data_IF_298464713258
#
_entry.id   IF_298464713258
#
_cell.length_a   1.000
_cell.length_b   1.000
_cell.length_c   1.000
_cell.angle_alpha   90.00
_cell.angle_beta   90.00
_cell.angle_gamma   90.00
#
_symmetry.space_group_name_H-M   'P 1'
#
loop_
_entity.id
_entity.type
_entity.pdbx_description
1 polymer ?
#
# COMPACT_ATOMS: atom_id res chain seq x y z
N UNK A 1 -8.73 14.12 -14.40
CA UNK A 1 -8.53 14.59 -14.09
C UNK A 1 -8.35 14.53 -13.09
N UNK A 2 -8.87 13.69 -11.80
CA UNK A 2 -8.58 12.90 -10.93
C UNK A 2 -7.97 13.04 -10.29
N UNK A 3 -7.04 11.88 -10.99
CA UNK A 3 -5.53 11.50 -10.36
C UNK A 3 -4.71 12.43 -9.86
N UNK A 4 -4.12 13.26 -10.36
CA UNK A 4 -2.78 14.00 -9.67
C UNK A 4 -2.38 14.35 -8.06
N UNK A 5 -4.23 14.66 -7.63
CA UNK A 5 -4.14 14.98 -6.01
C UNK A 5 -4.08 13.59 -5.16
N UNK A 6 -4.34 12.65 -6.18
CA UNK A 6 -4.69 11.09 -5.44
C UNK A 6 -3.20 10.78 -4.73
N UNK A 7 -2.58 11.11 -5.43
CA UNK A 7 -0.97 10.22 -5.12
C UNK A 7 -0.34 10.96 -3.53
N UNK A 8 -0.22 12.55 -4.06
CA UNK A 8 0.04 13.69 -2.59
C UNK A 8 -0.84 13.17 -1.47
N UNK A 9 -2.18 13.25 -1.73
CA UNK A 9 -2.93 12.77 -0.71
C UNK A 9 -3.03 11.52 0.22
N UNK A 10 -2.58 10.63 -0.85
CA UNK A 10 -2.68 9.08 0.14
C UNK A 10 -1.09 8.90 0.80
N UNK A 11 -0.02 10.12 0.40
CA UNK A 11 1.05 10.29 1.45
C UNK A 11 0.88 10.77 2.63
N UNK A 12 -0.17 11.64 2.29
CA UNK A 12 -0.53 12.68 3.32
C UNK A 12 -1.35 12.24 4.52
N UNK A 13 -2.02 10.81 4.52
CA UNK A 13 -2.82 10.56 4.90
C UNK A 13 -2.37 9.30 5.72
N UNK A 14 -1.49 8.27 4.36
CA UNK A 14 -0.91 7.05 5.17
C UNK A 14 -0.01 7.71 6.02
N UNK A 15 0.52 9.16 5.78
CA UNK A 15 1.81 9.26 7.00
C UNK A 15 0.90 9.65 8.54
N UNK A 16 -0.45 9.43 8.58
CA UNK A 16 -1.18 10.01 9.61
C UNK A 16 -1.56 8.48 10.07
N UNK A 17 -1.83 7.47 9.65
CA UNK A 17 -1.82 6.39 9.80
C UNK A 17 -0.51 5.49 10.41
N UNK A 18 0.50 6.09 9.87
CA UNK A 18 2.02 5.29 10.19
C UNK A 18 2.36 6.20 11.99
N UNK A 19 2.43 6.83 11.93
CA UNK A 19 1.59 8.32 13.27
C UNK A 19 0.94 7.25 13.84
N UNK A 20 -0.37 7.27 13.82
CA UNK A 20 -1.08 6.43 14.69
C UNK A 20 -0.46 4.83 15.18
N UNK A 21 -0.20 4.42 13.92
CA UNK A 21 0.55 2.87 14.48
C UNK A 21 2.17 3.14 15.21
N UNK A 22 2.63 3.59 15.30
CA UNK A 22 3.89 3.89 16.05
C UNK A 22 3.59 4.37 17.62
N UNK A 23 2.56 5.08 17.44
CA UNK A 23 2.16 5.57 18.82
C UNK A 23 1.60 5.02 19.57
N UNK A 24 0.24 4.36 18.84
CA UNK A 24 -0.22 3.24 19.58
C UNK A 24 0.01 2.26 19.92
N UNK A 25 0.90 1.14 19.03
CA UNK A 25 1.48 -0.11 18.94
C UNK A 25 2.21 -0.48 19.55
N UNK A 26 3.62 0.70 19.20
CA UNK A 26 4.92 0.90 19.42
C UNK A 26 5.44 1.40 20.25
N UNK A 27 4.44 2.57 21.08
CA UNK A 27 4.62 3.06 22.16
C UNK A 27 5.73 4.51 21.89
N UNK A 28 6.00 4.41 20.40
CA UNK A 28 7.08 5.86 19.58
C UNK A 28 6.17 6.96 20.11
N UNK A 29 6.86 8.14 19.70
CA UNK A 29 6.90 9.36 20.00
C UNK A 29 7.48 10.11 18.39
N UNK A 30 6.65 10.65 17.74
CA UNK A 30 7.25 11.23 16.43
C UNK A 30 6.40 12.45 16.00
N UNK A 31 6.60 13.08 15.25
CA UNK A 31 6.13 14.40 14.73
C UNK A 31 5.72 13.71 13.46
N UNK A 32 4.07 14.16 12.73
CA UNK A 32 3.72 14.16 11.47
C UNK A 32 4.86 14.14 10.40
N UNK A 33 5.69 15.77 10.52
CA UNK A 33 6.81 16.25 10.02
C UNK A 33 8.09 15.88 9.47
N UNK A 34 7.91 14.54 10.93
CA UNK A 34 9.63 13.81 11.15
C UNK A 34 9.26 12.61 10.02
N UNK A 35 8.03 12.56 9.96
CA UNK A 35 7.87 10.96 9.56
C UNK A 35 7.08 10.94 7.89
N UNK A 36 6.65 11.99 7.32
CA UNK A 36 6.30 12.82 6.17
C UNK A 36 7.37 12.31 4.87
N UNK A 37 8.71 12.88 5.08
CA UNK A 37 9.88 12.96 4.50
C UNK A 37 10.24 11.15 3.87
N UNK A 38 10.32 10.23 5.09
CA UNK A 38 10.48 8.92 4.66
C UNK A 38 9.35 8.34 4.17
N UNK A 39 7.80 8.59 4.45
CA UNK A 39 6.79 7.67 3.85
C UNK A 39 6.97 8.51 2.25
N UNK A 40 7.47 9.62 1.85
CA UNK A 40 6.89 10.24 0.86
C UNK A 40 7.98 9.60 -0.20
N UNK A 41 9.44 9.51 0.50
CA UNK A 41 10.48 8.30 -0.10
C UNK A 41 10.04 7.80 -0.64
N UNK A 42 9.40 6.75 0.50
CA UNK A 42 8.48 5.02 0.01
C UNK A 42 7.57 4.86 -0.72
N UNK A 43 6.84 6.24 -0.73
CA UNK A 43 5.86 6.16 -1.84
C UNK A 43 6.32 6.21 -3.39
N UNK A 44 7.49 7.03 -3.66
CA UNK A 44 8.05 6.97 -4.52
C UNK A 44 8.26 5.61 -5.53
N UNK A 45 8.11 4.29 -4.38
CA UNK A 45 7.95 2.81 -5.49
C UNK A 45 6.52 3.02 -6.31
N UNK A 46 5.52 3.88 -6.05
CA UNK A 46 4.05 4.10 -7.41
C UNK A 46 4.45 4.32 -8.36
N UNK A 47 5.61 5.43 -8.68
CA UNK A 47 6.20 5.46 -9.68
C UNK A 47 6.60 4.98 -10.56
N UNK A 48 7.58 3.83 -9.82
CA UNK A 48 8.28 2.45 -10.45
C UNK A 48 7.05 1.58 -10.76
N UNK A 49 6.31 1.51 -9.93
CA UNK A 49 4.54 0.28 -10.22
C UNK A 49 4.21 1.01 -11.64
N UNK A 50 4.15 2.30 -11.64
CA UNK A 50 3.46 3.37 -12.68
C UNK A 50 4.32 2.97 -14.11
N UNK A 51 5.74 3.24 -13.99
CA UNK A 51 6.14 2.94 -15.12
C UNK A 51 6.39 1.18 -15.33
N UNK A 52 6.11 0.16 -14.79
CA UNK A 52 5.72 -0.94 -15.19
C UNK A 52 4.58 -1.32 -15.77
N UNK A 53 3.39 -0.51 -14.72
CA UNK A 53 1.91 -1.35 -15.46
C UNK A 53 1.39 -0.23 -16.29
N UNK A 54 2.01 0.99 -17.04
CA UNK A 54 1.53 1.26 -18.22
C UNK A 54 1.97 0.82 -19.62
N UNK A 55 3.25 0.50 -19.72
CA UNK A 55 2.93 -0.31 -21.09
C UNK A 55 2.16 -1.59 -21.20
N UNK A 56 1.80 -2.31 -20.18
CA UNK A 56 1.33 -3.27 -19.99
C UNK A 56 -0.37 -3.28 -20.19
N UNK A 57 -1.09 -1.81 -19.55
CA UNK A 57 -2.05 -1.53 -19.87
C UNK A 57 -2.57 -1.23 -21.12
N UNK A 58 -1.19 -0.87 -22.02
CA UNK A 58 -1.54 -0.25 -23.30
C UNK A 58 -1.35 -1.36 -24.12
N UNK A 59 -0.40 -2.60 -23.14
CA UNK A 59 -0.36 -3.82 -24.46
C UNK A 59 -2.08 -4.74 -24.60
N UNK A 60 -2.70 -4.78 -23.57
CA UNK A 60 -3.65 -5.36 -23.06
C UNK A 60 -5.08 -4.68 -23.54
N UNK A 61 -5.15 -3.25 -23.82
CA UNK A 61 -6.31 -2.30 -23.96
C UNK A 61 -6.78 -2.47 -22.66
N UNK A 62 -6.35 -2.98 -21.37
CA UNK A 62 -6.97 -3.24 -20.33
C UNK A 62 -6.28 -2.21 -19.12
N UNK A 63 -7.02 -1.49 -17.99
CA UNK A 63 -6.35 -1.08 -17.02
C UNK A 63 -6.62 -2.28 -15.75
N UNK A 64 -6.92 -3.16 -15.97
CA UNK A 64 -7.04 -4.30 -15.06
C UNK A 64 -5.51 -5.20 -15.42
N UNK A 65 -4.47 -4.47 -14.53
CA UNK A 65 -2.99 -5.10 -14.80
C UNK A 65 -2.52 -5.28 -13.60
N UNK A 66 -2.42 -6.71 -13.29
CA UNK A 66 -1.88 -7.41 -11.77
C UNK A 66 -0.38 -7.59 -11.84
N UNK A 67 0.43 -7.25 -10.78
CA UNK A 67 1.35 -7.74 -10.36
C UNK A 67 2.00 -8.40 -9.31
N UNK A 68 0.70 -8.88 -8.69
CA UNK A 68 0.51 -9.60 -7.70
C UNK A 68 0.37 -10.88 -7.91
N UNK A 69 -0.64 -11.24 -7.09
CA UNK A 69 -1.46 -12.31 -6.76
C UNK A 69 -2.80 -12.49 -7.68
N UNK A 70 -3.13 -11.38 -8.32
CA UNK A 70 -4.24 -10.85 -9.50
C UNK A 70 -4.04 -11.45 -10.80
N UNK A 71 -3.01 -12.29 -10.85
CA UNK A 71 -1.98 -12.46 -11.79
C UNK A 71 -2.47 -14.37 -11.98
N UNK A 72 -3.11 -14.69 -11.05
CA UNK A 72 -3.64 -15.76 -11.22
C UNK A 72 -5.34 -16.44 -11.19
N UNK A 73 -5.64 -15.37 -11.32
CA UNK A 73 -7.61 -15.10 -11.87
C UNK A 73 -7.97 -16.37 -11.05
N UNK A 74 -7.75 -16.18 -9.94
CA UNK A 74 -8.24 -17.15 -8.82
C UNK A 74 -10.28 -16.39 -8.80
N UNK A 75 -11.12 -16.74 -8.52
CA UNK A 75 -12.66 -16.16 -8.61
C UNK A 75 -13.22 -15.57 -9.02
N UNK A 76 -14.41 -15.38 -9.58
CA UNK A 76 -15.21 -14.78 -10.51
C UNK A 76 -14.93 -13.37 -10.65
N UNK A 77 -14.84 -12.53 -11.47
CA UNK A 77 -14.86 -11.17 -11.24
C UNK A 77 -15.49 -10.20 -10.27
N UNK A 78 -15.84 -9.47 -9.31
CA UNK A 78 -16.46 -8.63 -8.75
C UNK A 78 -16.49 -9.30 -7.02
N UNK A 79 -16.43 -10.83 -7.03
CA UNK A 79 -16.04 -11.46 -6.06
C UNK A 79 -15.30 -11.10 -4.74
N UNK A 80 -15.18 -11.82 -3.90
CA UNK A 80 -14.65 -10.88 -2.41
C UNK A 80 -12.51 -11.68 -2.52
N UNK A 81 -13.17 -12.59 -3.10
CA UNK A 81 -11.62 -13.55 -3.30
C UNK A 81 -10.66 -13.22 -4.52
N UNK A 82 -11.69 -12.69 -5.57
CA UNK A 82 -10.99 -11.67 -6.61
C UNK A 82 -10.52 -11.20 -6.90
N UNK A 83 -11.19 -9.60 -6.00
CA UNK A 83 -10.54 -8.60 -5.23
C UNK A 83 -9.87 -8.65 -4.37
N UNK A 84 -9.93 -9.52 -3.65
CA UNK A 84 -8.34 -9.27 -2.40
C UNK A 84 -7.32 -9.59 -3.10
N UNK A 85 -7.62 -11.12 -4.08
CA UNK A 85 -6.07 -11.55 -4.48
C UNK A 85 -5.51 -10.09 -5.42
N UNK A 86 -7.00 -9.64 -6.29
CA UNK A 86 -6.44 -8.85 -7.32
C UNK A 86 -5.77 -7.19 -6.60
N UNK A 87 -6.06 -6.89 -5.66
CA UNK A 87 -5.44 -5.76 -5.03
C UNK A 87 -3.92 -6.54 -3.63
N UNK A 88 -3.66 -7.62 -3.56
CA UNK A 88 -2.30 -8.09 -3.11
C UNK A 88 -1.19 -8.15 -4.24
N UNK A 89 -0.22 -6.55 -4.60
CA UNK A 89 0.87 -5.98 -5.47
C UNK A 89 1.57 -6.09 -4.49
N UNK A 90 2.95 -6.74 -5.79
CA UNK A 90 4.29 -6.59 -5.39
C UNK A 90 5.16 -5.14 -5.14
N UNK A 91 4.42 -3.73 -5.74
CA UNK A 91 5.12 -2.61 -5.07
C UNK A 91 4.47 -2.38 -3.81
N UNK A 92 2.86 -2.60 -3.50
CA UNK A 92 2.73 -2.09 -2.08
C UNK A 92 3.52 -2.82 -1.37
N UNK A 93 3.78 -4.19 -1.59
CA UNK A 93 4.84 -5.08 -0.39
C UNK A 93 5.93 -4.29 -0.31
N UNK A 94 6.69 -3.82 -1.39
CA UNK A 94 8.01 -3.42 -1.59
C UNK A 94 7.83 -2.12 -0.87
N UNK A 95 7.11 -1.15 -0.92
CA UNK A 95 6.70 0.15 -0.27
C UNK A 95 6.61 -0.02 1.24
N UNK A 96 5.97 -1.07 1.93
CA UNK A 96 5.95 -1.45 2.99
C UNK A 96 7.59 -1.81 3.75
N UNK A 97 7.90 -2.49 2.65
CA UNK A 97 9.08 -2.47 3.33
C UNK A 97 10.21 -2.15 3.83
N UNK A 98 10.31 -0.71 2.47
CA UNK A 98 11.14 0.61 2.83
C UNK A 98 10.71 1.15 3.94
N UNK A 99 9.20 1.13 4.24
CA UNK A 99 8.60 2.46 5.30
C UNK A 99 8.76 1.47 6.39
N UNK A 100 9.08 0.13 6.70
CA UNK A 100 9.57 -0.42 8.36
C UNK A 100 11.45 -0.47 8.23
N UNK A 101 12.01 -0.45 7.59
CA UNK A 101 12.95 0.21 7.57
C UNK A 101 13.27 1.67 7.80
N UNK A 102 12.55 2.79 6.81
CA UNK A 102 12.88 3.60 7.55
C UNK A 102 12.62 4.02 8.88
N UNK A 103 11.46 3.56 9.56
CA UNK A 103 11.13 3.40 10.91
C UNK A 103 11.91 3.02 11.49
N UNK A 104 12.44 1.98 11.17
CA UNK A 104 13.74 0.67 12.05
C UNK A 104 14.88 1.36 12.43
N UNK A 105 15.14 2.71 11.21
CA UNK A 105 16.60 3.51 11.42
C UNK A 105 16.26 4.80 12.00
N UNK A 106 15.11 5.40 12.01
CA UNK A 106 14.33 6.40 12.25
C UNK A 106 14.24 6.25 14.15
N UNK A 107 13.41 5.08 14.68
CA UNK A 107 13.73 4.87 16.21
C UNK A 107 14.61 4.14 16.48
N UNK A 108 16.12 3.65 15.51
CA UNK A 108 16.77 3.07 16.09
C UNK A 108 16.42 1.60 16.43
N UNK A 109 15.89 0.79 16.26
CA UNK A 109 15.04 -0.27 16.29
C UNK A 109 14.68 -1.22 15.04
N UNK A 110 14.66 -2.37 16.07
CA UNK A 110 14.54 -3.31 14.46
C UNK A 110 13.30 -3.04 13.72
N UNK A 111 13.73 -3.43 12.09
CA UNK A 111 12.42 -2.73 11.22
C UNK A 111 11.35 -4.08 11.92
N UNK A 112 11.59 -4.91 11.53
CA UNK A 112 10.52 -6.01 11.62
C UNK A 112 9.36 -5.54 12.19
N UNK A 113 9.12 -5.18 13.62
CA UNK A 113 7.71 -4.95 13.97
C UNK A 113 7.26 -3.98 13.45
N UNK A 114 7.80 -3.05 12.66
CA UNK A 114 7.33 -1.98 11.54
C UNK A 114 6.41 -2.79 10.24
N UNK A 115 7.51 -3.59 10.07
CA UNK A 115 6.83 -4.17 8.75
C UNK A 115 5.75 -4.90 9.00
N UNK A 116 5.78 -5.63 9.80
CA UNK A 116 4.70 -6.54 10.33
C UNK A 116 3.33 -5.43 10.30
N UNK A 117 3.41 -4.68 11.67
CA UNK A 117 2.14 -3.80 12.01
C UNK A 117 1.62 -3.30 10.61
N UNK A 118 2.55 -2.73 10.12
CA UNK A 118 2.27 -1.76 8.74
C UNK A 118 1.44 -3.22 7.34
N UNK A 119 1.89 -3.84 7.72
CA UNK A 119 1.38 -5.41 6.90
C UNK A 119 0.41 -5.59 7.16
N UNK A 120 -0.21 -5.82 8.72
CA UNK A 120 -1.56 -6.13 9.07
C UNK A 120 -2.60 -4.99 8.82
N UNK A 121 -2.03 -4.01 9.06
CA UNK A 121 -2.70 -2.78 8.47
C UNK A 121 -3.17 -2.66 6.96
N UNK A 122 -2.19 -3.23 5.80
CA UNK A 122 -2.34 -3.06 4.71
C UNK A 122 -3.54 -4.39 4.66
N UNK A 123 -3.78 -5.11 4.88
CA UNK A 123 -4.06 -6.74 4.65
C UNK A 123 -5.59 -6.41 5.27
N UNK A 124 -5.68 -5.60 6.72
CA UNK A 124 -7.01 -5.25 6.90
C UNK A 124 -7.53 -4.48 5.81
N UNK A 125 -7.37 -3.41 5.81
CA UNK A 125 -7.73 -2.40 4.69
C UNK A 125 -8.14 -3.10 3.27
N UNK A 126 -7.11 -4.33 2.34
CA UNK A 126 -7.61 -5.06 0.99
C UNK A 126 -9.23 -5.63 1.78
N UNK A 127 -8.58 -6.46 2.96
CA UNK A 127 -9.93 -7.06 3.21
C UNK A 127 -11.34 -6.66 3.17
N UNK A 128 -11.12 -5.11 3.40
CA UNK A 128 -12.41 -4.56 3.97
C UNK A 128 -12.45 -3.71 2.50
N UNK A 129 -11.68 -3.53 1.72
CA UNK A 129 -11.86 -2.85 0.52
C UNK A 129 -12.38 -4.07 -0.52
N UNK A 130 -11.90 -5.06 -0.77
CA UNK A 130 -12.55 -6.51 -1.17
C UNK A 130 -13.93 -6.80 -1.34
N UNK A 131 -14.02 -6.93 0.63
CA UNK A 131 -15.71 -7.01 1.19
C UNK A 131 -16.85 -6.35 0.12
N UNK A 132 -16.45 -4.83 0.84
CA UNK A 132 -17.22 -3.93 0.25
C UNK A 132 -17.67 -4.16 -1.22
N UNK A 133 -16.69 -3.93 -1.91
CA UNK A 133 -16.78 -4.11 -3.81
C UNK A 133 -17.56 -5.51 -3.70
N UNK A 134 -17.55 -6.50 -3.38
CA UNK A 134 -18.32 -7.64 -3.69
C UNK A 134 -19.55 -7.95 -3.21
N UNK A 135 -19.87 -6.55 -2.39
CA UNK A 135 -21.50 -6.20 -2.37
C UNK A 135 -22.19 -5.66 -3.19
N UNK A 136 -21.18 -4.96 -4.00
CA UNK A 136 -22.10 -4.16 -5.27
C UNK A 136 -21.88 -4.61 -6.57
N UNK A 137 -21.82 -5.95 -6.59
CA UNK A 137 -21.19 -6.95 -7.88
C UNK A 137 -22.60 -7.53 -7.89
#
# INVERSE_FOLDING_TARGET
>A
MSNILAGPLRVIFFTLIVLLIVKFFFGESAKYSELLPYISYAYLVTVLETIVKTPLMLSKWSIEVYTGLGLLGIGEKGTFIYNLLAGLDLFSVWRIVLIGIALGVFFNKNAKPFIIGISIYWLFQLSLFAGIAALFT
#
